data_IF_356064220259
#
_entry.id   IF_356064220259
#
_cell.length_a   1.000
_cell.length_b   1.000
_cell.length_c   1.000
_cell.angle_alpha   90.00
_cell.angle_beta   90.00
_cell.angle_gamma   90.00
#
_symmetry.space_group_name_H-M   'P 1'
#
loop_
_entity.id
_entity.type
_entity.pdbx_description
1 polymer ?
#
# COMPACT_ATOMS: atom_id res chain seq x y z
N UNK A 1 -21.06 10.67 17.89
CA UNK A 1 -20.74 11.80 16.65
C UNK A 1 -19.94 10.91 15.94
N UNK A 2 -20.61 10.60 14.24
CA UNK A 2 -19.74 9.92 13.54
C UNK A 2 -18.55 11.27 13.16
N UNK A 3 -17.54 10.83 13.61
CA UNK A 3 -16.79 11.56 12.97
C UNK A 3 -16.25 11.25 11.36
N UNK A 4 -16.81 11.59 10.75
CA UNK A 4 -15.92 11.56 9.15
C UNK A 4 -14.78 11.92 8.79
N UNK A 5 -13.68 11.33 8.95
CA UNK A 5 -12.33 12.21 8.30
C UNK A 5 -12.52 13.14 7.04
N UNK A 6 -12.06 14.30 6.64
CA UNK A 6 -11.84 14.37 5.86
C UNK A 6 -10.39 14.16 4.39
N UNK A 7 -11.26 13.28 3.70
CA UNK A 7 -10.35 12.85 2.57
C UNK A 7 -10.21 13.16 1.36
N UNK A 8 -11.00 14.11 1.07
CA UNK A 8 -10.90 15.19 -0.20
C UNK A 8 -9.82 15.72 -0.42
N UNK A 9 -9.00 15.27 -1.41
CA UNK A 9 -7.25 15.78 -2.22
C UNK A 9 -7.77 16.56 -3.28
N UNK A 10 -6.96 17.63 -3.67
CA UNK A 10 -6.82 18.41 -4.46
C UNK A 10 -6.78 17.59 -6.18
N UNK A 11 -7.52 17.35 -7.58
CA UNK A 11 -7.41 16.66 -8.45
C UNK A 11 -5.77 17.10 -8.70
N UNK A 12 -5.19 18.84 -8.45
CA UNK A 12 -4.13 18.49 -8.94
C UNK A 12 -2.78 17.82 -8.31
N UNK A 13 -3.02 17.53 -7.13
CA UNK A 13 -1.86 16.87 -6.15
C UNK A 13 -2.07 15.77 -6.87
N UNK A 14 -3.50 14.71 -7.01
CA UNK A 14 -3.46 13.47 -7.77
C UNK A 14 -2.49 13.41 -9.05
N UNK A 15 -3.07 14.58 -9.59
CA UNK A 15 -2.58 14.75 -11.23
C UNK A 15 -0.69 14.55 -10.90
N UNK A 16 -0.26 15.25 -9.74
CA UNK A 16 1.22 15.17 -9.78
C UNK A 16 1.85 13.96 -8.78
N UNK A 17 1.18 13.50 -7.87
CA UNK A 17 1.62 11.88 -7.42
C UNK A 17 1.22 10.72 -8.35
N UNK A 18 0.15 10.96 -10.00
CA UNK A 18 0.55 9.61 -10.65
C UNK A 18 1.51 10.18 -11.64
N UNK A 19 1.94 11.50 -12.19
CA UNK A 19 3.07 11.78 -12.62
C UNK A 19 4.35 10.51 -12.27
N UNK A 20 4.51 11.02 -11.06
CA UNK A 20 5.45 10.24 -10.27
C UNK A 20 5.10 8.25 -9.88
N UNK A 21 3.90 8.04 -9.95
CA UNK A 21 3.95 6.89 -10.12
C UNK A 21 4.25 6.28 -11.16
N UNK A 22 3.88 6.91 -12.23
CA UNK A 22 4.63 5.98 -13.66
C UNK A 22 5.47 7.05 -14.12
N UNK A 23 6.65 7.51 -13.46
CA UNK A 23 7.98 7.43 -13.85
C UNK A 23 8.84 6.37 -13.51
N UNK A 24 9.38 6.08 -14.69
CA UNK A 24 10.53 4.89 -14.79
C UNK A 24 11.67 5.41 -14.62
N UNK A 25 12.46 5.19 -13.43
CA UNK A 25 13.95 6.06 -13.15
C UNK A 25 14.79 6.11 -14.90
N UNK A 26 15.70 7.11 -14.52
CA UNK A 26 16.81 6.85 -15.78
C UNK A 26 17.76 5.78 -15.65
N UNK A 27 17.74 4.89 -16.86
CA UNK A 27 18.97 3.97 -16.73
C UNK A 27 17.95 2.67 -15.93
N UNK A 28 17.08 2.50 -15.67
CA UNK A 28 16.43 1.71 -15.17
C UNK A 28 15.49 0.55 -16.15
N UNK A 29 15.61 -0.67 -16.32
CA UNK A 29 15.32 -1.46 -17.47
C UNK A 29 13.90 -2.35 -17.00
N UNK A 30 12.72 -1.18 -16.78
CA UNK A 30 11.28 -2.55 -16.42
C UNK A 30 11.08 -3.29 -17.44
N UNK A 31 10.41 -4.42 -16.97
CA UNK A 31 9.87 -5.09 -17.64
C UNK A 31 8.68 -5.08 -19.01
N UNK A 32 9.00 -5.12 -19.68
CA UNK A 32 7.87 -4.37 -20.91
C UNK A 32 6.38 -4.81 -20.08
N UNK A 33 6.05 -5.74 -20.02
CA UNK A 33 4.35 -5.44 -19.56
C UNK A 33 4.10 -3.93 -18.45
N UNK A 34 5.41 -3.97 -17.41
CA UNK A 34 4.90 -3.17 -16.77
C UNK A 34 5.29 -1.75 -16.98
N UNK A 35 5.99 -1.26 -18.71
CA UNK A 35 6.15 -0.54 -18.98
C UNK A 35 4.40 0.15 -19.73
N UNK A 36 4.20 -0.81 -20.08
CA UNK A 36 2.66 -1.17 -20.79
C UNK A 36 1.73 -0.65 -19.62
N UNK A 37 1.61 -1.36 -18.46
CA UNK A 37 0.72 -0.74 -17.39
C UNK A 37 1.27 0.19 -16.51
N UNK A 38 2.22 0.74 -16.71
CA UNK A 38 2.69 2.30 -15.92
C UNK A 38 2.24 3.36 -17.19
N UNK A 39 2.36 2.91 -18.58
CA UNK A 39 1.44 4.16 -19.31
C UNK A 39 -0.12 4.20 -19.16
N UNK A 40 -0.33 2.74 -19.26
CA UNK A 40 -2.13 2.81 -19.12
C UNK A 40 -2.52 3.42 -17.61
N UNK A 41 -1.63 3.20 -16.94
CA UNK A 41 -2.07 4.21 -15.85
C UNK A 41 -1.77 5.90 -15.52
N UNK A 42 -0.82 6.13 -16.68
CA UNK A 42 -0.67 7.42 -16.75
C UNK A 42 -1.32 7.87 -17.43
N UNK A 43 -2.69 7.68 -18.29
CA UNK A 43 -3.66 7.98 -19.36
C UNK A 43 -4.65 8.28 -18.77
N UNK A 44 -5.08 6.99 -17.78
CA UNK A 44 -6.30 7.47 -16.88
C UNK A 44 -6.44 8.03 -15.74
N UNK A 45 -5.26 8.38 -15.35
CA UNK A 45 -4.62 9.46 -14.54
C UNK A 45 -5.18 11.34 -14.97
N UNK A 46 -4.43 11.52 -16.00
CA UNK A 46 -4.41 12.31 -17.14
C UNK A 46 -5.70 12.35 -17.21
N UNK A 47 -6.63 11.66 -17.85
CA UNK A 47 -7.79 12.03 -18.26
C UNK A 47 -8.93 12.24 -17.40
N UNK A 48 -8.25 11.52 -16.07
CA UNK A 48 -9.26 11.38 -15.16
C UNK A 48 -10.63 10.50 -15.04
N UNK A 49 -10.72 9.64 -16.63
CA UNK A 49 -11.80 8.47 -16.70
C UNK A 49 -10.70 6.94 -16.74
N UNK A 50 -11.91 5.73 -16.28
CA UNK A 50 -11.18 4.20 -16.22
C UNK A 50 -10.23 4.81 -15.61
N UNK A 51 -10.06 4.96 -14.11
CA UNK A 51 -9.64 4.48 -13.15
C UNK A 51 -9.96 3.56 -11.98
N UNK A 52 -8.96 2.81 -12.59
CA UNK A 52 -9.32 0.92 -12.30
C UNK A 52 -8.92 0.94 -10.78
N UNK A 53 -8.91 0.13 -9.54
CA UNK A 53 -8.76 -0.14 -8.48
C UNK A 53 -7.31 -0.20 -7.85
N UNK A 54 -6.11 -0.82 -8.78
CA UNK A 54 -4.90 -0.53 -8.06
C UNK A 54 -4.70 1.02 -8.45
N UNK A 55 -5.01 1.72 -9.50
CA UNK A 55 -5.03 3.16 -9.32
C UNK A 55 -5.31 4.18 -8.66
N UNK A 56 -6.35 3.57 -8.45
CA UNK A 56 -7.22 4.48 -7.02
C UNK A 56 -6.63 3.92 -5.91
N UNK A 57 -5.83 3.08 -5.52
CA UNK A 57 -5.00 2.73 -4.14
C UNK A 57 -3.85 3.19 -4.20
N UNK A 58 -3.36 3.59 -5.41
CA UNK A 58 -1.45 3.99 -5.69
C UNK A 58 -1.42 5.18 -5.10
N UNK A 59 -2.97 6.52 -5.77
CA UNK A 59 -3.04 7.67 -5.50
C UNK A 59 -3.39 8.16 -3.63
N UNK A 60 -3.99 7.35 -3.25
CA UNK A 60 -4.42 7.43 -1.84
C UNK A 60 -3.42 7.00 -1.07
N UNK A 61 -2.50 6.02 -0.97
CA UNK A 61 -1.58 5.90 -0.46
C UNK A 61 -0.25 7.44 -1.48
N UNK A 62 -0.06 7.55 -2.29
CA UNK A 62 0.69 8.74 -2.74
C UNK A 62 0.25 10.30 -1.54
N UNK A 63 -1.33 10.38 -1.38
CA UNK A 63 -2.15 11.65 -0.94
C UNK A 63 -1.76 11.12 0.71
N UNK A 64 -2.05 9.87 1.54
CA UNK A 64 -1.11 9.69 2.53
C UNK A 64 -0.13 10.10 3.00
N UNK A 65 0.67 9.95 2.09
CA UNK A 65 2.26 9.54 2.29
C UNK A 65 3.04 11.03 2.53
N UNK A 66 2.13 12.30 1.22
CA UNK A 66 2.39 12.94 1.61
C UNK A 66 2.08 14.47 2.35
N UNK A 67 0.87 13.37 3.11
CA UNK A 67 0.17 14.23 4.25
C UNK A 67 1.15 14.06 5.35
N UNK A 68 2.12 13.27 5.38
CA UNK A 68 3.05 13.20 6.31
C UNK A 68 2.70 11.41 7.28
N UNK A 69 1.84 10.28 6.79
CA UNK A 69 1.81 9.68 7.80
C UNK A 69 2.36 8.02 6.80
N UNK A 70 2.91 7.52 7.66
CA UNK A 70 3.94 6.39 7.00
C UNK A 70 2.82 5.56 6.55
N UNK A 71 3.02 4.15 5.66
CA UNK A 71 1.83 3.47 5.47
C UNK A 71 3.13 1.80 5.15
N UNK A 72 2.51 1.25 6.02
CA UNK A 72 2.91 0.11 6.29
C UNK A 72 2.03 -1.81 5.67
N UNK A 73 2.33 -2.36 4.61
CA UNK A 73 2.00 -3.05 3.49
C UNK A 73 2.30 -3.98 4.02
N UNK A 74 1.67 -5.60 4.23
CA UNK A 74 2.39 -6.72 4.86
C UNK A 74 1.67 -7.67 4.43
N UNK A 75 2.12 -8.54 3.61
CA UNK A 75 1.15 -9.68 2.82
C UNK A 75 2.33 -10.68 1.56
N UNK A 76 1.55 -11.90 1.61
CA UNK A 76 2.48 -12.55 0.42
C UNK A 76 1.92 -11.86 -0.81
N UNK A 77 3.34 -11.83 -1.58
CA UNK A 77 3.71 -11.36 -2.82
C UNK A 77 2.35 -9.77 -3.31
N UNK A 78 2.55 -9.19 -1.92
CA UNK A 78 1.70 -7.48 -1.75
C UNK A 78 3.26 -6.64 -2.90
N UNK A 79 4.05 -6.67 -2.79
CA UNK A 79 4.30 -6.05 -3.76
C UNK A 79 4.38 -5.69 -4.73
N UNK A 80 4.09 -7.05 -5.56
CA UNK A 80 3.38 -7.35 -6.70
C UNK A 80 2.02 -6.94 -6.93
N UNK A 81 1.26 -7.61 -6.06
CA UNK A 81 -0.05 -7.57 -5.72
C UNK A 81 -0.39 -9.47 -6.34
N UNK A 82 -1.16 -10.02 -5.48
CA UNK A 82 -1.15 -11.81 -5.86
C UNK A 82 -2.18 -11.63 -7.40
N UNK A 83 -3.24 -10.19 -7.69
CA UNK A 83 -3.68 -11.47 -8.97
C UNK A 83 -2.52 -10.17 -10.31
N UNK A 84 -1.39 -9.79 -9.66
CA UNK A 84 -0.39 -8.76 -10.68
C UNK A 84 -1.23 -7.43 -11.12
N UNK A 85 -1.83 -6.41 -9.96
CA UNK A 85 -2.57 -5.22 -10.24
C UNK A 85 -1.83 -4.38 -9.69
N UNK A 86 -0.92 -4.43 -8.33
CA UNK A 86 -0.43 -3.48 -7.59
C UNK A 86 1.03 -3.04 -8.31
N UNK A 87 2.08 -3.48 -8.40
CA UNK A 87 3.12 -3.29 -8.66
C UNK A 87 4.11 -2.22 -8.33
N UNK A 88 3.32 -2.34 -6.79
CA UNK A 88 4.07 -0.76 -5.80
C UNK A 88 5.69 -1.18 -5.94
N UNK A 89 6.31 -2.31 -6.24
CA UNK A 89 7.85 -2.42 -6.26
C UNK A 89 8.40 -2.73 -7.98
N UNK A 90 9.07 -2.08 -8.48
CA UNK A 90 9.76 -1.75 -9.72
C UNK A 90 11.18 -2.94 -9.55
N UNK A 91 11.32 -3.81 -10.47
CA UNK A 91 12.46 -4.47 -10.62
C UNK A 91 13.31 -4.07 -11.65
N UNK A 92 14.60 -3.95 -11.79
CA UNK A 92 15.25 -3.54 -13.08
C UNK A 92 15.60 -5.29 -13.77
N UNK A 93 15.65 -5.25 -14.76
CA UNK A 93 15.35 -7.19 -15.53
C UNK A 93 16.82 -7.28 -15.20
N UNK A 94 18.25 -6.17 -15.32
CA UNK A 94 19.57 -6.66 -15.40
C UNK A 94 20.16 -6.30 -14.15
N UNK A 95 19.89 -6.09 -13.35
CA UNK A 95 20.70 -5.94 -12.01
C UNK A 95 19.65 -6.48 -10.52
N UNK A 96 18.44 -6.50 -10.77
CA UNK A 96 17.11 -7.39 -10.06
C UNK A 96 17.40 -5.24 -8.51
N UNK A 97 17.69 -4.54 -8.91
CA UNK A 97 17.41 -3.11 -7.91
C UNK A 97 16.11 -2.88 -7.99
N UNK A 98 15.49 -2.61 -6.81
CA UNK A 98 13.95 -2.31 -6.96
C UNK A 98 13.91 -0.75 -6.83
N UNK A 99 13.07 -0.68 -7.33
CA UNK A 99 12.66 1.08 -7.13
C UNK A 99 11.28 1.21 -6.61
N UNK A 100 10.83 1.92 -5.62
CA UNK A 100 9.84 1.84 -5.09
C UNK A 100 8.92 3.58 -5.49
N UNK A 101 8.20 3.40 -6.28
CA UNK A 101 7.69 4.77 -7.04
C UNK A 101 7.04 5.94 -5.94
N UNK A 102 6.22 4.83 -5.43
CA UNK A 102 5.57 5.76 -3.74
C UNK A 102 6.73 6.07 -2.94
N UNK A 103 7.78 5.74 -2.95
CA UNK A 103 9.20 6.65 -1.83
C UNK A 103 9.46 7.83 -2.47
N UNK A 104 9.03 8.12 -4.05
CA UNK A 104 10.00 9.07 -4.83
C UNK A 104 8.81 9.96 -5.44
N UNK A 105 7.91 10.26 -4.19
CA UNK A 105 6.95 11.35 -4.72
C UNK A 105 7.52 12.52 -4.60
N UNK A 106 8.40 12.98 -3.14
CA UNK A 106 8.81 14.30 -2.57
C UNK A 106 9.47 13.95 -1.72
N UNK A 107 10.72 14.80 -1.15
CA UNK A 107 11.77 14.79 -0.42
C UNK A 107 11.46 14.81 1.47
N UNK A 108 10.00 15.21 1.14
CA UNK A 108 9.31 15.83 2.47
C UNK A 108 8.21 14.65 3.27
N UNK A 109 8.14 13.55 1.72
CA UNK A 109 6.84 12.65 2.34
C UNK A 109 7.59 11.49 3.90
N UNK A 110 6.45 10.71 4.10
CA UNK A 110 6.26 9.94 4.74
C UNK A 110 7.10 8.29 3.92
N UNK A 111 7.54 7.53 4.80
CA UNK A 111 7.59 6.55 4.15
C UNK A 111 6.79 5.41 4.14
N UNK A 112 7.07 4.88 2.84
CA UNK A 112 6.22 3.46 2.35
C UNK A 112 6.78 2.46 2.41
N UNK A 113 6.39 1.77 3.54
CA UNK A 113 6.86 0.07 3.31
C UNK A 113 5.87 -1.02 2.95
N UNK A 114 6.35 -1.48 1.87
CA UNK A 114 5.63 -2.55 1.31
C UNK A 114 6.85 -4.08 1.46
N UNK A 115 6.23 -5.08 2.12
CA UNK A 115 6.61 -6.41 2.60
C UNK A 115 6.05 -7.79 1.63
N UNK A 116 6.51 -8.25 1.16
CA UNK A 116 6.46 -9.78 0.79
C UNK A 116 6.29 -10.59 2.26
N UNK A 117 5.75 -10.57 2.80
CA UNK A 117 5.51 -11.61 4.19
C UNK A 117 6.23 -12.82 3.66
N UNK A 118 6.88 -13.56 5.08
CA UNK A 118 6.65 -15.10 5.05
C UNK A 118 5.50 -15.79 4.65
N UNK A 119 5.25 -17.13 4.50
CA UNK A 119 3.93 -17.74 4.27
C UNK A 119 3.86 -18.29 5.59
N UNK A 120 2.87 -17.20 6.63
CA UNK A 120 2.38 -17.45 8.23
C UNK A 120 1.63 -16.48 8.11
N UNK A 121 0.32 -16.96 7.88
CA UNK A 121 -0.91 -15.35 8.08
C UNK A 121 -1.41 -15.26 9.79
N UNK A 122 -0.81 -16.26 10.51
CA UNK A 122 -1.46 -15.77 11.94
C UNK A 122 0.11 -15.28 12.85
N UNK A 123 1.08 -15.45 12.60
CA UNK A 123 2.44 -14.84 12.74
C UNK A 123 2.50 -13.51 12.37
N UNK A 124 2.30 -12.94 11.15
CA UNK A 124 2.48 -11.90 10.37
C UNK A 124 1.28 -11.17 10.46
N UNK A 125 -0.12 -11.32 10.60
CA UNK A 125 -1.13 -10.75 11.10
C UNK A 125 -1.05 -9.95 12.44
N UNK A 126 -0.67 -10.93 13.53
CA UNK A 126 -0.31 -10.81 14.99
C UNK A 126 0.92 -9.80 15.06
N UNK A 127 1.84 -10.21 14.25
CA UNK A 127 2.82 -9.03 14.17
C UNK A 127 2.39 -7.43 13.87
N UNK A 128 1.71 -7.11 12.52
CA UNK A 128 1.25 -5.92 11.97
C UNK A 128 0.02 -5.73 13.23
N UNK A 129 -1.17 -6.35 13.75
CA UNK A 129 -1.58 -6.22 14.92
C UNK A 129 -0.47 -5.11 16.01
N UNK A 130 0.69 -5.84 16.63
CA UNK A 130 1.48 -5.11 17.48
C UNK A 130 2.00 -4.04 16.88
N UNK A 131 2.33 -3.91 15.74
CA UNK A 131 2.97 -2.93 15.05
C UNK A 131 2.05 -1.60 14.73
N UNK A 132 0.24 -1.77 15.09
CA UNK A 132 -0.99 -0.95 14.52
C UNK A 132 -0.75 -0.19 16.15
N UNK A 133 -0.57 -0.87 17.36
CA UNK A 133 -0.75 -0.35 18.14
C UNK A 133 0.38 0.27 18.83
N UNK A 134 1.63 0.35 18.07
CA UNK A 134 2.97 0.73 18.33
C UNK A 134 3.37 2.34 17.77
N UNK A 135 2.71 2.16 16.26
CA UNK A 135 2.94 3.17 15.72
C UNK A 135 1.37 4.04 15.24
N UNK A 136 0.63 4.80 15.83
CA UNK A 136 -0.41 5.06 15.63
C UNK A 136 -0.72 5.88 14.60
N UNK A 137 0.02 6.69 13.92
CA UNK A 137 0.28 7.55 12.66
C UNK A 137 0.59 6.59 11.57
N UNK A 138 0.82 5.59 11.63
CA UNK A 138 0.98 4.63 10.05
C UNK A 138 -0.16 3.74 9.92
N UNK A 139 -0.54 4.30 8.49
CA UNK A 139 -1.46 3.01 8.21
C UNK A 139 -0.78 2.08 7.79
N UNK A 140 -1.25 0.87 8.37
CA UNK A 140 -0.56 -0.74 8.89
C UNK A 140 -1.85 -1.58 8.36
N UNK A 141 -1.04 -2.09 7.01
CA UNK A 141 -2.26 -2.95 6.18
C UNK A 141 -1.72 -4.11 6.30
N UNK A 142 -2.45 -5.53 6.44
CA UNK A 142 -2.69 -6.25 6.41
C UNK A 142 -3.21 -7.08 5.12
N UNK A 143 -2.58 -8.06 4.03
CA UNK A 143 -3.16 -8.55 2.72
C UNK A 143 -2.75 -10.27 2.39
N UNK A 144 -4.58 -10.79 3.08
CA UNK A 144 -4.01 -11.98 2.64
C UNK A 144 -3.95 -12.18 0.94
N UNK A 145 -3.04 -13.60 0.36
CA UNK A 145 -3.32 -13.95 -0.67
C UNK A 145 -4.34 -13.85 -1.34
N UNK A 146 -5.49 -14.90 -0.28
CA UNK A 146 -7.02 -15.02 -0.54
C UNK A 146 -7.08 -14.81 0.51
N UNK A 147 -9.13 -14.42 0.71
CA UNK A 147 -9.29 -13.76 1.60
C UNK A 147 -10.16 -15.14 2.34
N UNK A 148 -9.92 -16.07 2.05
CA UNK A 148 -9.93 -17.64 2.14
C UNK A 148 -9.26 -18.12 3.41
N UNK A 149 -7.87 -17.88 3.08
CA UNK A 149 -6.42 -17.94 4.16
C UNK A 149 -6.41 -17.32 5.20
N UNK A 150 -6.99 -16.37 5.68
CA UNK A 150 -7.30 -15.53 6.50
C UNK A 150 -7.75 -16.07 8.27
N UNK A 151 -8.75 -17.06 7.62
CA UNK A 151 -8.69 -18.38 8.75
C UNK A 151 -7.45 -18.98 9.50
N UNK A 152 -6.44 -18.98 9.21
CA UNK A 152 -5.23 -19.71 10.05
C UNK A 152 -4.60 -18.86 10.72
N UNK A 153 -5.56 -17.25 11.09
CA UNK A 153 -5.23 -16.00 11.87
C UNK A 153 -6.71 -16.14 12.78
N UNK A 154 -7.32 -16.62 13.16
CA UNK A 154 -8.38 -16.47 13.39
C UNK A 154 -8.29 -16.14 15.15
N UNK A 155 -7.19 -16.72 15.39
CA UNK A 155 -7.14 -16.42 17.03
C UNK A 155 -6.98 -14.84 17.47
N UNK A 156 -5.97 -14.12 16.27
CA UNK A 156 -6.23 -12.74 15.95
C UNK A 156 -6.99 -11.94 15.80
N UNK A 157 -8.14 -12.01 15.02
CA UNK A 157 -8.96 -11.45 14.90
C UNK A 157 -9.95 -11.74 15.79
N UNK A 158 -9.84 -13.03 16.74
CA UNK A 158 -11.19 -12.89 17.69
C UNK A 158 -10.58 -12.20 18.76
N UNK A 159 -9.61 -12.46 19.19
CA UNK A 159 -8.79 -12.11 20.55
C UNK A 159 -8.00 -10.79 20.63
N UNK A 160 -7.76 -10.14 19.17
CA UNK A 160 -6.93 -9.10 19.52
C UNK A 160 -7.89 -8.12 18.54
N UNK A 161 -7.46 -8.08 17.34
CA UNK A 161 -8.60 -6.97 16.34
C UNK A 161 -9.93 -6.88 16.84
N UNK A 162 -10.65 -7.74 17.06
CA UNK A 162 -12.51 -7.91 17.41
C UNK A 162 -12.65 -6.88 18.39
N UNK A 163 -11.93 -7.36 19.57
CA UNK A 163 -11.78 -7.31 20.83
C UNK A 163 -10.83 -6.96 21.99
N UNK A 164 -9.75 -5.87 20.89
CA UNK A 164 -8.64 -5.65 21.97
C UNK A 164 -9.20 -4.13 22.92
N UNK A 165 -9.81 -3.19 21.94
CA UNK A 165 -10.13 -2.17 22.08
C UNK A 165 -11.14 -1.97 23.83
N UNK A 166 -12.28 -3.18 23.86
CA UNK A 166 -13.37 -3.38 24.80
C UNK A 166 -12.16 -4.21 25.90
N UNK A 167 -11.90 -4.98 25.71
CA UNK A 167 -10.97 -5.70 26.88
C UNK A 167 -9.71 -5.01 27.45
N UNK A 168 -8.92 -4.19 26.57
CA UNK A 168 -7.66 -3.33 27.34
C UNK A 168 -7.32 -2.30 26.60
N UNK A 169 -8.86 -1.72 26.12
CA UNK A 169 -8.43 -0.04 25.45
C UNK A 169 -7.23 0.12 25.01
N UNK A 170 -6.90 -1.21 24.34
CA UNK A 170 -6.36 -0.88 22.89
C UNK A 170 -6.46 -0.75 21.79
N UNK A 171 -6.67 0.64 20.86
CA UNK A 171 -7.09 1.10 19.77
C UNK A 171 -6.57 0.60 18.85
N UNK A 172 -6.77 0.37 17.67
CA UNK A 172 -5.44 -0.98 16.31
C UNK A 172 -6.74 0.01 15.63
N UNK A 173 -5.80 0.45 14.27
CA UNK A 173 -6.09 0.74 13.34
C UNK A 173 -5.76 -0.15 11.59
N UNK A 174 -5.44 -1.19 11.91
CA UNK A 174 -5.28 -2.34 11.06
C UNK A 174 -6.58 -2.41 10.75
#
# INVERSE_FOLDING_TARGET
EQRRGKTAVPVKTLKEIGKKLTEVPKGFEAHKTIVRFLENRRQSIESGEGIDWSTAEALAFGAILLDGNPIRLSGQDSERGTFSQRHSVLYDQRDETRYIPLNNLSAAQAGYEVINSMLSEEAVLGFEYGYSLAEPKALTLWEAQFGDFANGAQVVFDQFISSGERKWLRMSGL
#
